data_IF_739563566444
#
_entry.id   IF_739563566444
#
_cell.length_a   1.000
_cell.length_b   1.000
_cell.length_c   1.000
_cell.angle_alpha   90.00
_cell.angle_beta   90.00
_cell.angle_gamma   90.00
#
_symmetry.space_group_name_H-M   'P 1'
#
loop_
_entity.id
_entity.type
_entity.pdbx_description
1 polymer ?
#
# COMPACT_ATOMS: atom_id res chain seq x y z
N UNK A 1 -15.14 -17.78 -4.79
CA UNK A 1 -14.47 -17.36 -5.84
C UNK A 1 -13.78 -16.26 -5.50
N UNK A 2 -14.77 -14.90 -5.38
CA UNK A 2 -13.91 -13.72 -4.21
C UNK A 2 -12.87 -13.85 -3.46
N UNK A 3 -12.92 -14.52 -2.67
CA UNK A 3 -11.96 -15.02 -1.43
C UNK A 3 -10.44 -15.15 -1.72
N UNK A 4 -10.16 -16.11 -2.82
CA UNK A 4 -9.43 -16.53 -3.69
C UNK A 4 -8.51 -15.72 -4.27
N UNK A 5 -9.54 -14.92 -5.16
CA UNK A 5 -8.68 -13.66 -5.66
C UNK A 5 -8.32 -12.76 -5.00
N UNK A 6 -8.96 -12.68 -4.11
CA UNK A 6 -8.35 -11.34 -2.55
C UNK A 6 -7.39 -11.48 -2.56
N UNK A 7 -6.95 -13.11 -2.16
CA UNK A 7 -5.94 -13.77 -1.19
C UNK A 7 -4.89 -13.93 -2.50
N UNK A 8 -4.71 -14.05 -3.76
CA UNK A 8 -4.05 -14.27 -4.32
C UNK A 8 -3.45 -12.82 -4.83
N UNK A 9 -4.41 -11.69 -5.01
CA UNK A 9 -4.12 -10.08 -5.15
C UNK A 9 -3.07 -9.56 -3.94
N UNK A 10 -4.11 -10.12 -2.96
CA UNK A 10 -2.55 -10.00 -1.73
C UNK A 10 -0.75 -10.26 -2.19
N UNK A 11 -1.10 -11.60 -2.56
CA UNK A 11 0.33 -12.36 -2.61
C UNK A 11 1.09 -11.84 -4.09
N UNK A 12 0.23 -10.83 -4.63
CA UNK A 12 1.23 -10.58 -5.62
C UNK A 12 1.67 -9.67 -5.47
N UNK A 13 0.85 -8.26 -4.99
CA UNK A 13 1.24 -7.32 -4.01
C UNK A 13 2.42 -7.33 -3.50
N UNK A 14 2.42 -8.36 -2.49
CA UNK A 14 3.37 -8.84 -1.46
C UNK A 14 5.11 -8.73 -2.18
N UNK A 15 4.26 -9.77 -3.22
CA UNK A 15 5.78 -10.35 -3.99
C UNK A 15 6.35 -9.06 -5.12
N UNK A 16 5.61 -8.52 -5.43
CA UNK A 16 5.93 -6.95 -6.02
C UNK A 16 6.87 -6.33 -5.39
N UNK A 17 6.15 -5.91 -4.07
CA UNK A 17 6.62 -5.02 -3.11
C UNK A 17 8.32 -6.12 -2.78
N UNK A 18 8.26 -7.00 -2.49
CA UNK A 18 9.52 -7.50 -2.18
C UNK A 18 10.86 -7.63 -3.24
N UNK A 19 10.16 -7.65 -4.82
CA UNK A 19 11.05 -7.98 -5.78
C UNK A 19 11.13 -6.03 -6.10
N UNK A 20 10.61 -5.16 -5.54
CA UNK A 20 11.31 -3.89 -5.71
C UNK A 20 12.11 -3.56 -4.58
N UNK A 21 11.84 -4.33 -3.25
CA UNK A 21 12.98 -4.21 -2.21
C UNK A 21 14.54 -5.04 -2.72
N UNK A 22 14.14 -6.06 -3.50
CA UNK A 22 15.38 -7.13 -3.84
C UNK A 22 16.32 -6.26 -4.58
N UNK A 23 15.65 -5.31 -5.31
CA UNK A 23 16.25 -4.95 -6.72
C UNK A 23 16.77 -3.20 -6.56
N UNK A 24 16.36 -2.77 -5.22
CA UNK A 24 17.19 -1.81 -4.57
C UNK A 24 16.46 -0.51 -5.23
N UNK A 25 15.09 -0.76 -5.22
CA UNK A 25 13.99 0.44 -6.55
C UNK A 25 12.92 0.64 -5.22
N UNK A 26 12.84 -0.03 -4.50
CA UNK A 26 12.35 0.51 -3.51
C UNK A 26 12.18 2.18 -1.94
N UNK A 27 13.59 1.93 -2.38
CA UNK A 27 13.87 3.05 -0.86
C UNK A 27 14.60 3.76 -2.25
N UNK A 28 14.06 5.09 -1.87
CA UNK A 28 14.95 6.42 -2.95
C UNK A 28 14.96 7.54 -1.45
N UNK A 29 16.45 7.76 -1.89
CA UNK A 29 17.27 8.72 -0.74
C UNK A 29 17.03 10.49 -1.55
N UNK A 30 16.32 10.34 -2.60
CA UNK A 30 15.86 11.64 -3.19
C UNK A 30 14.97 12.17 -2.14
N UNK A 31 15.06 13.56 -1.85
CA UNK A 31 14.58 14.94 -1.11
C UNK A 31 13.27 14.28 -1.05
N UNK A 32 12.59 14.37 -2.31
CA UNK A 32 11.24 14.37 -2.91
C UNK A 32 10.62 13.42 -2.84
N UNK A 33 11.31 12.40 -2.86
CA UNK A 33 10.58 10.55 -2.63
C UNK A 33 10.74 10.36 -1.13
N UNK A 34 11.96 10.50 -0.59
CA UNK A 34 11.95 10.15 0.91
C UNK A 34 10.89 10.70 1.80
N UNK A 35 10.67 11.97 1.09
CA UNK A 35 9.63 13.03 1.83
C UNK A 35 8.01 12.30 1.74
N UNK A 36 7.72 11.97 0.62
CA UNK A 36 6.54 11.50 0.63
C UNK A 36 6.71 10.03 0.65
N UNK A 37 7.67 9.40 0.70
CA UNK A 37 7.91 7.85 1.61
C UNK A 37 7.30 7.57 2.73
N UNK A 38 7.68 9.14 3.67
CA UNK A 38 7.44 9.25 4.91
C UNK A 38 5.88 9.45 5.37
N UNK A 39 5.47 10.45 4.25
CA UNK A 39 3.94 10.70 4.21
C UNK A 39 3.14 9.54 4.46
N UNK A 40 3.62 8.37 3.35
CA UNK A 40 3.02 7.57 3.08
C UNK A 40 3.05 6.51 4.49
N UNK A 41 4.24 6.56 4.80
CA UNK A 41 4.21 5.63 6.08
C UNK A 41 3.38 6.26 7.45
N UNK A 42 3.22 7.21 7.27
CA UNK A 42 2.42 8.09 8.46
C UNK A 42 1.09 8.35 8.44
N UNK A 43 0.56 8.41 6.90
CA UNK A 43 -0.43 8.37 6.38
C UNK A 43 -1.59 6.40 6.93
N UNK A 44 -0.27 5.58 6.46
CA UNK A 44 -0.26 3.98 6.89
C UNK A 44 -0.52 3.33 8.38
N UNK A 45 -0.13 4.46 9.52
CA UNK A 45 0.02 4.11 10.49
C UNK A 45 -1.32 5.09 11.20
N UNK A 46 -1.69 6.56 10.65
CA UNK A 46 -2.96 6.74 11.25
C UNK A 46 -4.08 6.13 10.44
N UNK A 47 -3.91 5.54 9.75
CA UNK A 47 -5.28 4.30 8.74
C UNK A 47 -4.76 3.40 9.61
N UNK A 48 -3.97 2.63 9.80
CA UNK A 48 -4.12 1.18 11.27
C UNK A 48 -4.48 1.73 12.21
N UNK A 49 -4.03 2.85 13.22
CA UNK A 49 -4.79 3.45 14.23
C UNK A 49 -6.19 3.39 14.62
N UNK A 50 -6.35 4.21 13.63
CA UNK A 50 -8.17 4.65 13.32
C UNK A 50 -8.75 2.92 12.85
N UNK A 51 -8.49 2.57 11.90
CA UNK A 51 -9.57 1.07 11.78
C UNK A 51 -9.46 -0.05 12.70
N UNK A 52 -8.29 0.04 13.57
CA UNK A 52 -7.82 -0.46 14.62
C UNK A 52 -8.10 -2.02 14.44
N UNK A 53 -7.73 -3.06 15.36
CA UNK A 53 -7.66 -4.27 15.35
C UNK A 53 -8.74 -5.69 14.46
N UNK A 54 -9.84 -4.87 14.34
CA UNK A 54 -11.15 -5.27 13.80
C UNK A 54 -11.16 -6.09 12.67
N UNK A 55 -11.16 -5.22 11.67
CA UNK A 55 -11.16 -4.98 10.30
C UNK A 55 -10.31 -5.72 9.49
N UNK A 56 -9.16 -5.77 9.63
CA UNK A 56 -7.66 -6.44 8.67
C UNK A 56 -7.85 -7.88 8.28
N UNK A 57 -8.37 -8.02 7.22
CA UNK A 57 -8.66 -9.11 6.56
C UNK A 57 -8.31 -9.51 5.00
N UNK A 58 -7.29 -10.33 5.11
CA UNK A 58 -7.25 -10.58 3.68
C UNK A 58 -7.98 -10.92 2.85
N UNK A 59 -9.07 -11.86 2.92
CA UNK A 59 -10.12 -11.59 2.13
C UNK A 59 -11.13 -10.63 2.26
N UNK A 60 -11.76 -10.67 1.08
CA UNK A 60 -12.96 -9.29 1.30
C UNK A 60 -14.13 -9.70 1.86
N UNK A 61 -14.20 -9.79 2.76
CA UNK A 61 -14.88 -10.36 3.56
C UNK A 61 -15.53 -8.86 4.91
N UNK A 62 -16.81 -8.22 4.73
CA UNK A 62 -17.35 -7.70 5.68
C UNK A 62 -17.36 -8.24 7.22
N UNK A 63 -16.75 -6.91 8.31
CA UNK A 63 -16.27 -7.38 9.41
C UNK A 63 -17.67 -6.86 10.01
N UNK A 64 -18.05 -7.49 10.89
CA UNK A 64 -19.08 -6.48 12.07
C UNK A 64 -18.85 -5.31 12.73
N UNK A 65 -19.47 -4.57 12.67
CA UNK A 65 -18.70 -2.81 12.74
C UNK A 65 -18.94 -1.95 11.81
N UNK A 66 -19.95 -1.04 12.20
CA UNK A 66 -20.33 -0.19 10.89
C UNK A 66 -18.80 0.57 9.89
N UNK A 67 -19.05 1.22 8.82
CA UNK A 67 -18.18 1.95 8.40
C UNK A 67 -17.39 2.75 9.16
N UNK A 68 -15.97 3.09 9.23
CA UNK A 68 -15.47 3.66 9.63
C UNK A 68 -14.92 4.73 8.72
N UNK A 69 -15.65 6.28 9.22
CA UNK A 69 -15.96 7.50 8.73
C UNK A 69 -14.68 8.64 9.44
N UNK A 70 -14.10 8.22 10.14
CA UNK A 70 -13.09 9.22 10.58
C UNK A 70 -11.93 9.28 10.70
N UNK A 71 -10.78 9.54 11.39
CA UNK A 71 -9.34 9.78 11.07
C UNK A 71 -9.43 10.17 9.66
N UNK A 72 -7.97 8.96 8.90
CA UNK A 72 -7.87 9.46 7.28
C UNK A 72 -9.23 9.27 6.35
N UNK A 73 -10.31 8.17 6.78
CA UNK A 73 -11.36 7.61 6.35
C UNK A 73 -11.92 8.77 6.22
N UNK A 74 -12.40 9.78 6.81
CA UNK A 74 -13.36 10.75 6.05
C UNK A 74 -12.78 11.56 4.94
N UNK A 75 -11.76 11.80 4.72
CA UNK A 75 -10.88 12.11 3.24
C UNK A 75 -10.32 11.45 2.13
N UNK A 76 -10.19 10.02 2.09
CA UNK A 76 -9.68 9.01 1.43
C UNK A 76 -10.42 7.75 1.90
N UNK A 77 -11.09 6.77 0.81
CA UNK A 77 -11.88 5.76 1.42
C UNK A 77 -11.47 4.49 2.04
N UNK A 78 -9.61 4.91 0.69
CA UNK A 78 -9.13 3.72 1.03
C UNK A 78 -7.34 4.00 1.45
N UNK A 79 -6.96 4.88 2.75
CA UNK A 79 -6.43 5.30 3.04
C UNK A 79 -4.94 4.40 3.11
N UNK A 80 -5.14 2.85 3.27
CA UNK A 80 -4.25 1.73 3.16
C UNK A 80 -3.56 1.81 2.34
N UNK A 81 -4.35 1.64 1.41
CA UNK A 81 -3.80 1.37 -0.30
C UNK A 81 -3.44 2.63 -0.89
N UNK A 82 -3.54 3.83 -0.78
CA UNK A 82 -3.41 4.91 -1.08
C UNK A 82 -1.39 5.24 -0.56
N UNK A 83 -1.58 5.26 0.53
CA UNK A 83 0.09 4.53 0.97
C UNK A 83 0.66 3.88 0.71
N UNK A 84 0.04 2.62 0.52
CA UNK A 84 0.95 1.29 -0.33
C UNK A 84 1.57 1.82 -1.24
N UNK A 85 0.52 2.08 -2.26
CA UNK A 85 0.83 2.96 -3.26
C UNK A 85 1.43 3.89 -3.74
N UNK A 86 1.46 5.01 -2.61
CA UNK A 86 2.53 6.13 -2.76
C UNK A 86 3.76 6.12 -2.21
N UNK A 87 4.02 5.11 -1.52
CA UNK A 87 5.46 4.81 -1.07
C UNK A 87 5.68 3.59 -1.85
N UNK A 88 5.16 2.25 -2.99
CA UNK A 88 6.04 2.63 -3.68
C UNK A 88 6.30 2.59 -5.10
N UNK A 89 5.55 3.44 -5.43
CA UNK A 89 5.34 4.69 -6.63
C UNK A 89 6.62 5.65 -6.76
N UNK A 90 6.58 5.82 -5.46
CA UNK A 90 7.47 7.02 -4.92
C UNK A 90 9.03 6.18 -5.19
N UNK A 91 8.97 4.85 -4.96
CA UNK A 91 11.00 4.06 -5.09
C UNK A 91 10.54 3.51 -6.73
N UNK A 92 9.24 3.30 -7.05
CA UNK A 92 9.23 3.21 -8.76
C UNK A 92 10.34 4.17 -9.48
N UNK A 93 9.31 5.25 -9.43
CA UNK A 93 9.79 6.50 -10.48
C UNK A 93 11.08 7.06 -9.96
N UNK A 94 11.84 6.77 -9.05
CA UNK A 94 13.07 7.54 -8.40
C UNK A 94 13.94 6.70 -9.14
N UNK A 95 13.98 4.97 -9.32
CA UNK A 95 14.57 4.02 -10.04
C UNK A 95 13.73 3.18 -10.80
N UNK A 96 13.65 4.49 -12.06
CA UNK A 96 13.05 4.37 -13.19
C UNK A 96 13.60 3.12 -13.95
N UNK A 97 13.09 1.99 -14.19
CA UNK A 97 13.63 0.16 -15.34
C UNK A 97 11.91 -0.18 -15.60
N UNK A 98 12.31 -0.79 -16.82
CA UNK A 98 11.20 -1.59 -17.15
C UNK A 98 11.26 -2.98 -15.94
N UNK A 99 11.62 -3.23 -15.32
CA UNK A 99 11.65 -4.15 -14.46
C UNK A 99 10.85 -3.19 -13.10
N UNK A 100 11.11 -2.17 -13.05
CA UNK A 100 10.73 -1.87 -11.57
C UNK A 100 9.03 -1.32 -11.57
N UNK A 101 8.88 -0.88 -12.94
CA UNK A 101 7.97 0.09 -13.76
C UNK A 101 6.90 -1.28 -13.66
N UNK A 102 7.34 -2.50 -14.23
CA UNK A 102 6.07 -3.46 -14.34
C UNK A 102 6.00 -4.52 -13.03
N UNK A 103 6.98 -4.69 -11.79
CA UNK A 103 6.28 -4.66 -9.93
C UNK A 103 5.75 -3.57 -9.77
N UNK A 104 5.83 -2.05 -10.14
CA UNK A 104 4.91 -1.43 -9.69
C UNK A 104 3.56 -1.70 -10.36
N UNK A 105 3.24 -1.87 -11.34
CA UNK A 105 1.55 -2.04 -11.87
C UNK A 105 1.67 -3.69 -11.49
N UNK A 106 2.11 -4.42 -10.51
CA UNK A 106 1.78 -5.57 -9.90
C UNK A 106 1.22 -5.04 -8.55
N UNK A 107 1.82 -4.15 -8.02
CA UNK A 107 1.55 -3.41 -6.45
C UNK A 107 -0.08 -2.91 -6.17
N UNK A 108 -0.59 -2.24 -7.59
CA UNK A 108 -1.63 -1.96 -7.72
C UNK A 108 -3.06 -2.73 -7.78
#
# INVERSE_FOLDING_TARGET
>A
MLKIASVLGLLVMIAALVGLYAIGALISLQPIAITLQGIAVALMVWARVTFGTRSFHASADPTAGGLVTTGPYRYIRHPIYAAACLFGWGGVISHWSELSATLGVLLV
#
